data_IF_300609748896
#
_entry.id   IF_300609748896
#
_cell.length_a   1.000
_cell.length_b   1.000
_cell.length_c   1.000
_cell.angle_alpha   90.00
_cell.angle_beta   90.00
_cell.angle_gamma   90.00
#
_symmetry.space_group_name_H-M   'P 1'
#
loop_
_entity.id
_entity.type
_entity.pdbx_description
1 polymer ?
#
# COMPACT_ATOMS: atom_id res chain seq x y z
N UNK A 1 -8.16 56.68 53.03
CA UNK A 1 -9.20 56.61 52.17
C UNK A 1 -7.85 57.00 50.85
N UNK A 2 -7.66 56.88 49.88
CA UNK A 2 -7.88 55.30 49.48
C UNK A 2 -7.77 54.54 48.24
N UNK A 3 -7.65 53.29 47.93
CA UNK A 3 -6.85 52.45 47.13
C UNK A 3 -7.74 52.54 45.94
N UNK A 4 -6.50 53.30 45.03
CA UNK A 4 -7.73 53.49 43.06
C UNK A 4 -6.67 53.37 42.64
N UNK A 5 -5.67 52.66 42.01
CA UNK A 5 -4.76 52.64 40.97
C UNK A 5 -4.36 51.20 40.99
N UNK A 6 -4.88 49.95 41.81
CA UNK A 6 -4.43 48.86 41.59
C UNK A 6 -5.72 47.78 40.80
N UNK A 7 -6.70 48.38 41.10
CA UNK A 7 -7.69 47.69 41.15
C UNK A 7 -8.55 48.02 39.59
N UNK A 8 -7.90 48.81 38.87
CA UNK A 8 -8.11 49.12 36.86
C UNK A 8 -7.69 48.27 36.02
N UNK A 9 -6.06 48.18 36.88
CA UNK A 9 -4.85 47.53 35.99
C UNK A 9 -5.32 45.90 35.94
N UNK A 10 -5.53 45.53 37.10
CA UNK A 10 -6.31 44.35 37.11
C UNK A 10 -7.53 43.60 36.62
N UNK A 11 -8.53 44.52 36.68
CA UNK A 11 -9.69 44.62 35.67
C UNK A 11 -9.34 44.47 34.21
N UNK A 12 -8.66 45.23 34.00
CA UNK A 12 -8.45 45.07 32.59
C UNK A 12 -7.58 43.86 31.82
N UNK A 13 -6.75 43.38 32.89
CA UNK A 13 -5.94 42.36 32.25
C UNK A 13 -6.72 41.26 32.45
N UNK A 14 -7.98 41.20 33.98
CA UNK A 14 -8.85 39.76 33.61
C UNK A 14 -9.96 39.84 32.44
N UNK A 15 -10.55 41.18 31.66
CA UNK A 15 -11.00 41.34 31.09
C UNK A 15 -10.21 40.91 29.54
N UNK A 16 -9.09 41.26 28.97
CA UNK A 16 -8.76 40.55 28.21
C UNK A 16 -8.07 39.07 27.79
N UNK A 17 -7.61 38.74 29.18
CA UNK A 17 -7.39 37.07 29.32
C UNK A 17 -9.22 36.69 28.79
N UNK A 18 -10.29 36.77 29.72
CA UNK A 18 -11.50 36.27 29.08
C UNK A 18 -11.38 36.65 27.75
N UNK A 19 -11.29 37.65 27.03
CA UNK A 19 -11.53 37.44 25.51
C UNK A 19 -11.01 36.93 24.53
N UNK A 20 -9.33 36.68 25.32
CA UNK A 20 -8.13 35.54 24.21
C UNK A 20 -8.96 34.32 24.59
N UNK A 21 -9.54 33.79 25.70
CA UNK A 21 -10.45 32.52 26.24
C UNK A 21 -11.38 32.17 25.41
N UNK A 22 -12.11 33.31 24.92
CA UNK A 22 -13.21 33.19 24.21
C UNK A 22 -13.05 32.79 22.66
N UNK A 23 -12.09 33.81 22.38
CA UNK A 23 -11.65 33.84 20.76
C UNK A 23 -10.89 32.96 20.61
N UNK A 24 -10.05 31.85 21.80
CA UNK A 24 -9.34 30.36 21.31
C UNK A 24 -10.60 29.38 21.14
N UNK A 25 -11.56 29.64 21.90
CA UNK A 25 -12.70 28.94 21.71
C UNK A 25 -13.82 29.03 20.63
N UNK A 26 -13.70 30.10 20.04
CA UNK A 26 -14.79 30.37 19.22
C UNK A 26 -13.98 29.87 17.47
N UNK A 27 -13.01 29.82 17.78
CA UNK A 27 -11.48 29.33 16.58
C UNK A 27 -11.65 27.79 16.56
N UNK A 28 -12.44 26.83 17.57
CA UNK A 28 -11.88 26.03 18.06
C UNK A 28 -10.30 25.14 17.78
N UNK A 29 -9.44 26.57 18.75
CA UNK A 29 -8.09 26.15 18.32
C UNK A 29 -7.57 25.57 19.53
N UNK A 30 -8.84 25.36 20.76
CA UNK A 30 -8.11 24.59 21.97
C UNK A 30 -8.45 22.96 21.12
N UNK A 31 -9.01 22.57 20.36
CA UNK A 31 -8.75 21.11 19.71
C UNK A 31 -7.64 21.46 19.10
N UNK A 32 -7.32 21.96 18.58
CA UNK A 32 -5.52 21.84 17.93
C UNK A 32 -4.27 21.94 19.28
N UNK A 33 -4.80 22.69 20.81
CA UNK A 33 -3.71 22.49 21.47
C UNK A 33 -3.49 21.01 22.51
N UNK A 34 -5.21 20.43 22.02
CA UNK A 34 -5.26 18.90 22.78
C UNK A 34 -5.15 18.19 21.96
N UNK A 35 -4.06 18.02 21.43
CA UNK A 35 -3.44 16.96 20.71
C UNK A 35 -3.06 15.54 21.39
N UNK A 36 -3.52 15.59 22.43
CA UNK A 36 -3.18 14.08 23.39
C UNK A 36 -4.25 13.25 23.05
N UNK A 37 -5.40 12.82 22.62
CA UNK A 37 -6.00 12.18 21.83
C UNK A 37 -5.54 11.23 20.65
N UNK A 38 -4.00 11.34 20.14
CA UNK A 38 -3.60 10.94 19.06
C UNK A 38 -3.78 9.47 19.54
N UNK A 39 -4.67 8.56 18.57
CA UNK A 39 -5.34 7.41 18.88
C UNK A 39 -3.55 6.66 18.24
N UNK A 40 -2.79 6.00 19.24
CA UNK A 40 -1.81 5.64 19.27
C UNK A 40 -1.91 3.93 18.03
N UNK A 41 -2.33 3.75 16.97
CA UNK A 41 -2.57 2.46 16.08
C UNK A 41 -1.50 1.78 17.00
N UNK A 42 -2.02 0.95 17.17
CA UNK A 42 -0.71 -0.43 17.99
C UNK A 42 -0.80 -1.13 16.41
N UNK A 43 0.50 -0.62 15.82
CA UNK A 43 1.07 -1.72 15.60
C UNK A 43 1.23 -2.57 15.60
N UNK A 44 0.84 -3.85 15.40
CA UNK A 44 1.27 -4.86 15.92
C UNK A 44 2.64 -5.18 15.76
N UNK A 45 3.77 -5.11 16.58
CA UNK A 45 4.92 -5.11 16.92
C UNK A 45 4.89 -7.34 16.49
N UNK A 46 5.43 -7.31 15.15
CA UNK A 46 5.71 -8.73 14.84
C UNK A 46 4.64 -9.17 14.06
N UNK A 47 4.09 -8.56 13.19
CA UNK A 47 3.24 -9.20 11.97
C UNK A 47 4.27 -8.70 10.55
N UNK A 48 4.74 -9.34 9.97
CA UNK A 48 5.64 -9.89 8.95
C UNK A 48 4.69 -9.23 7.83
N UNK A 49 5.28 -7.93 7.46
CA UNK A 49 4.10 -7.17 6.38
C UNK A 49 4.25 -7.82 4.81
N UNK A 50 3.51 -8.66 4.72
CA UNK A 50 3.52 -9.70 3.33
C UNK A 50 2.91 -8.66 2.38
N UNK A 51 4.39 -8.67 0.86
CA UNK A 51 4.29 -7.83 0.37
C UNK A 51 3.78 -8.35 -0.86
N UNK A 52 3.00 -8.08 -1.60
CA UNK A 52 2.43 -8.76 -3.30
C UNK A 52 4.06 -9.46 -3.91
N UNK A 53 3.36 -10.15 -4.78
CA UNK A 53 4.71 -10.94 -5.47
C UNK A 53 3.47 -11.49 -6.75
N UNK A 54 4.10 -12.18 -7.95
CA UNK A 54 3.60 -12.69 -9.14
C UNK A 54 4.04 -13.89 -8.91
N UNK A 55 3.47 -14.95 -8.79
CA UNK A 55 3.50 -16.50 -8.73
C UNK A 55 2.90 -16.98 -9.64
N UNK A 56 3.67 -18.25 -10.22
CA UNK A 56 3.66 -18.83 -11.24
C UNK A 56 2.89 -20.55 -10.40
N UNK A 57 2.24 -21.43 -11.02
CA UNK A 57 1.56 -22.34 -10.91
C UNK A 57 1.65 -24.08 -11.73
N UNK A 58 2.22 -24.11 -11.42
CA UNK A 58 2.24 -25.98 -12.42
C UNK A 58 0.99 -26.66 -12.37
N UNK A 59 0.69 -26.99 -13.82
CA UNK A 59 -0.52 -27.30 -14.04
C UNK A 59 -0.26 -28.71 -15.07
N UNK A 60 -0.71 -30.10 -14.72
CA UNK A 60 -0.69 -30.87 -15.66
C UNK A 60 -1.75 -31.59 -16.36
N UNK A 61 -1.69 -31.67 -17.69
CA UNK A 61 -3.10 -32.06 -18.24
C UNK A 61 -2.77 -33.29 -19.12
N UNK A 62 -3.60 -34.33 -19.27
CA UNK A 62 -3.65 -35.31 -19.87
C UNK A 62 -4.36 -35.37 -20.61
N UNK A 63 -3.53 -35.76 -21.93
CA UNK A 63 -3.74 -36.36 -23.33
C UNK A 63 -4.85 -37.37 -22.96
N UNK A 64 -5.65 -37.38 -23.97
CA UNK A 64 -6.81 -38.07 -24.31
C UNK A 64 -6.85 -39.04 -25.16
N UNK A 65 -5.80 -39.23 -25.88
CA UNK A 65 -5.64 -40.23 -26.89
C UNK A 65 -5.06 -41.47 -26.36
N UNK A 66 -4.49 -41.50 -25.06
CA UNK A 66 -3.41 -42.41 -24.31
C UNK A 66 -4.78 -43.29 -23.91
N UNK A 67 -5.12 -44.37 -24.29
CA UNK A 67 -5.89 -45.27 -23.67
C UNK A 67 -4.94 -46.33 -22.92
N UNK A 68 -3.93 -46.72 -22.86
CA UNK A 68 -3.25 -47.65 -22.27
C UNK A 68 -1.44 -47.43 -22.92
N UNK A 69 -1.08 -46.92 -21.87
CA UNK A 69 1.08 -46.82 -21.63
C UNK A 69 1.45 -47.83 -21.11
N UNK A 70 2.23 -49.03 -21.51
CA UNK A 70 3.34 -49.33 -20.10
C UNK A 70 4.33 -48.70 -21.02
N UNK A 71 5.10 -47.80 -19.25
CA UNK A 71 6.44 -47.32 -19.67
C UNK A 71 7.56 -47.85 -18.22
N UNK A 72 8.79 -47.94 -18.35
CA UNK A 72 9.82 -48.11 -17.47
C UNK A 72 10.57 -47.09 -17.30
N UNK A 73 11.03 -47.29 -15.61
CA UNK A 73 11.83 -46.07 -15.24
C UNK A 73 12.88 -46.78 -14.86
N UNK A 74 14.03 -46.66 -15.36
CA UNK A 74 15.46 -46.65 -14.40
C UNK A 74 15.51 -46.15 -12.89
N UNK A 75 15.91 -47.05 -11.86
CA UNK A 75 15.99 -46.10 -11.01
C UNK A 75 17.77 -46.95 -10.64
N UNK A 76 18.10 -46.71 -9.23
CA UNK A 76 20.16 -47.40 -9.61
C UNK A 76 20.41 -48.69 -9.51
N UNK A 77 20.39 -48.95 -10.76
CA UNK A 77 20.71 -50.52 -10.72
C UNK A 77 19.42 -51.23 -11.69
N UNK A 78 18.13 -50.88 -10.91
CA UNK A 78 16.77 -51.77 -11.74
C UNK A 78 16.15 -50.79 -12.39
N UNK A 79 15.19 -51.54 -13.32
CA UNK A 79 14.26 -51.33 -13.74
C UNK A 79 13.03 -51.25 -13.46
N UNK A 80 12.18 -50.33 -12.91
CA UNK A 80 10.85 -50.08 -12.61
C UNK A 80 9.34 -49.99 -13.95
N UNK A 81 8.58 -51.02 -13.82
CA UNK A 81 7.73 -51.04 -14.70
C UNK A 81 6.37 -50.45 -14.21
N UNK A 82 6.39 -49.87 -15.09
CA UNK A 82 4.16 -49.06 -14.87
C UNK A 82 3.52 -49.24 -15.94
N UNK A 83 2.33 -49.23 -15.66
CA UNK A 83 1.22 -49.25 -16.79
C UNK A 83 -0.01 -48.21 -15.96
N UNK A 84 -0.34 -47.74 -16.89
CA UNK A 84 -0.83 -46.49 -17.09
C UNK A 84 -2.89 -46.48 -17.88
N UNK A 85 -3.57 -47.16 -17.17
CA UNK A 85 -4.76 -47.01 -18.02
C UNK A 85 -5.43 -45.66 -17.64
N UNK A 86 -6.44 -45.74 -18.59
CA UNK A 86 -7.89 -44.58 -18.48
C UNK A 86 -8.87 -45.20 -18.35
N UNK A 87 -9.42 -44.34 -17.34
CA UNK A 87 -11.06 -45.33 -17.28
C UNK A 87 -12.13 -44.31 -17.73
N UNK A 88 -12.80 -45.05 -18.41
CA UNK A 88 -13.45 -44.42 -19.77
C UNK A 88 -14.70 -43.50 -18.75
N UNK A 89 -14.91 -42.60 -19.96
CA UNK A 89 -16.30 -41.95 -19.24
C UNK A 89 -15.93 -41.15 -17.91
N UNK A 90 -14.37 -40.65 -17.35
CA UNK A 90 -13.94 -39.77 -16.06
C UNK A 90 -12.60 -39.32 -16.76
N UNK A 91 -11.93 -38.44 -16.13
CA UNK A 91 -10.46 -38.25 -15.53
C UNK A 91 -9.81 -38.57 -15.23
N UNK A 92 -10.16 -39.72 -14.52
CA UNK A 92 -9.27 -40.94 -14.01
C UNK A 92 -7.99 -41.64 -14.63
N UNK A 93 -6.99 -42.25 -13.88
CA UNK A 93 -6.24 -43.12 -14.48
C UNK A 93 -6.18 -44.05 -13.16
N UNK A 94 -5.87 -45.29 -14.00
CA UNK A 94 -5.31 -46.40 -12.83
C UNK A 94 -3.74 -46.84 -13.58
N UNK A 95 -3.44 -46.15 -12.17
CA UNK A 95 -1.20 -46.36 -12.51
C UNK A 95 -1.05 -47.60 -11.77
N UNK A 96 -0.36 -48.97 -12.32
CA UNK A 96 -0.10 -50.28 -11.40
C UNK A 96 1.20 -49.99 -11.68
N UNK A 97 2.29 -50.04 -10.46
CA UNK A 97 3.13 -50.34 -10.43
C UNK A 97 3.97 -51.32 -10.01
N UNK A 98 5.21 -51.92 -10.13
CA UNK A 98 5.59 -53.27 -10.00
C UNK A 98 6.61 -53.05 -8.75
N UNK A 99 6.64 -53.61 -7.60
CA UNK A 99 7.09 -53.44 -6.31
C UNK A 99 8.29 -53.96 -5.99
N UNK A 100 9.17 -54.73 -7.33
CA UNK A 100 10.20 -55.15 -6.86
C UNK A 100 11.36 -53.86 -6.84
N UNK A 101 11.15 -52.94 -7.37
CA UNK A 101 12.36 -52.09 -7.00
C UNK A 101 11.92 -51.02 -6.36
N UNK A 102 12.86 -50.01 -5.72
CA UNK A 102 12.36 -48.94 -4.54
C UNK A 102 13.12 -47.71 -5.24
N UNK A 103 12.35 -46.34 -5.51
CA UNK A 103 12.75 -45.54 -6.51
C UNK A 103 12.58 -44.36 -5.95
N UNK A 104 12.14 -44.24 -4.08
CA UNK A 104 12.42 -43.26 -3.30
C UNK A 104 13.15 -42.18 -3.38
N UNK A 105 14.53 -42.26 -4.38
CA UNK A 105 15.22 -40.99 -4.35
C UNK A 105 15.11 -40.13 -5.66
N UNK A 106 13.75 -40.55 -6.24
CA UNK A 106 13.34 -39.57 -7.14
C UNK A 106 12.87 -38.16 -6.28
N UNK A 107 13.24 -37.16 -6.31
CA UNK A 107 12.53 -36.21 -5.56
C UNK A 107 10.79 -35.53 -5.74
N UNK A 108 9.93 -35.52 -5.26
CA UNK A 108 8.49 -35.37 -5.30
C UNK A 108 8.13 -34.54 -6.18
N UNK A 109 7.41 -34.89 -7.11
CA UNK A 109 6.97 -33.31 -8.19
C UNK A 109 5.99 -32.84 -7.09
N UNK A 110 5.90 -31.80 -6.94
CA UNK A 110 5.17 -30.42 -5.70
C UNK A 110 4.26 -29.72 -6.83
N UNK A 111 3.45 -29.15 -6.36
CA UNK A 111 2.14 -28.47 -6.79
C UNK A 111 2.16 -26.88 -6.33
N UNK A 112 3.22 -26.87 -5.77
CA UNK A 112 3.37 -25.52 -4.72
C UNK A 112 3.59 -24.15 -5.58
N UNK A 113 3.35 -23.28 -5.50
CA UNK A 113 3.07 -21.61 -6.05
C UNK A 113 5.15 -21.58 -5.89
N UNK A 114 5.29 -20.58 -7.43
CA UNK A 114 6.61 -20.72 -7.62
C UNK A 114 6.92 -19.31 -7.49
N UNK A 115 7.54 -18.26 -6.58
CA UNK A 115 7.64 -16.74 -6.84
C UNK A 115 8.69 -16.50 -8.30
N UNK A 116 8.11 -15.61 -9.19
CA UNK A 116 8.42 -15.19 -10.11
C UNK A 116 9.73 -13.93 -9.58
N UNK A 117 11.17 -14.37 -9.62
CA UNK A 117 12.21 -13.44 -9.46
C UNK A 117 12.48 -12.83 -10.26
N UNK A 118 11.68 -11.85 -11.25
CA UNK A 118 11.88 -10.51 -12.20
C UNK A 118 14.15 -10.58 -12.37
N UNK A 119 14.39 -11.20 -13.05
CA UNK A 119 16.06 -10.43 -13.58
C UNK A 119 15.56 -9.27 -14.90
N UNK A 120 16.47 -8.69 -15.31
CA UNK A 120 16.82 -7.67 -15.95
C UNK A 120 15.93 -8.21 -17.66
N UNK A 121 16.45 -9.42 -17.88
CA UNK A 121 16.07 -9.74 -19.20
C UNK A 121 14.35 -9.96 -18.96
N UNK A 122 13.90 -10.90 -17.76
CA UNK A 122 12.81 -11.18 -18.32
C UNK A 122 11.64 -9.93 -17.55
N UNK A 123 12.05 -9.10 -17.59
CA UNK A 123 11.17 -7.56 -17.25
C UNK A 123 10.98 -7.20 -18.70
N UNK A 124 12.31 -7.33 -19.35
CA UNK A 124 12.53 -6.33 -20.91
C UNK A 124 11.64 -7.46 -21.72
N UNK A 125 11.30 -8.79 -21.68
CA UNK A 125 10.49 -9.89 -22.37
C UNK A 125 9.58 -9.27 -22.06
N UNK A 126 8.80 -9.23 -20.80
CA UNK A 126 7.55 -8.94 -20.29
C UNK A 126 6.61 -7.65 -21.19
N UNK A 127 7.58 -6.62 -20.96
CA UNK A 127 8.02 -5.19 -22.19
C UNK A 127 7.90 -5.49 -22.90
N UNK A 128 7.89 -6.46 -23.67
CA UNK A 128 7.86 -7.25 -25.34
C UNK A 128 6.24 -7.53 -25.62
N UNK A 129 6.28 -8.17 -24.80
CA UNK A 129 5.05 -8.46 -24.63
C UNK A 129 3.67 -8.45 -24.21
N UNK A 130 4.30 -6.86 -23.76
CA UNK A 130 2.35 -6.51 -23.38
C UNK A 130 1.53 -6.87 -24.50
N UNK A 131 0.11 -6.58 -23.68
CA UNK A 131 -1.15 -6.72 -24.52
C UNK A 131 -1.20 -5.15 -25.20
N UNK A 132 -1.83 -5.02 -26.27
CA UNK A 132 -1.79 -3.68 -26.77
C UNK A 132 -3.23 -2.49 -26.65
N UNK A 133 -2.78 -1.83 -26.06
CA UNK A 133 -3.58 -0.41 -25.44
C UNK A 133 -4.08 0.41 -26.54
N UNK A 134 -5.39 0.46 -26.67
CA UNK A 134 -5.26 1.33 -27.67
C UNK A 134 -5.56 2.29 -26.56
N UNK A 135 -4.84 3.91 -27.69
CA UNK A 135 -4.50 5.30 -26.89
C UNK A 135 -5.83 5.86 -27.27
N UNK A 136 -6.36 6.99 -25.91
CA UNK A 136 -7.31 7.67 -26.54
C UNK A 136 -7.15 8.58 -27.20
N UNK A 137 -8.31 8.96 -27.95
CA UNK A 137 -8.79 9.44 -29.54
C UNK A 137 -8.02 10.86 -29.17
N UNK A 138 -8.44 11.53 -27.93
CA UNK A 138 -7.74 12.86 -27.69
C UNK A 138 -7.42 12.92 -26.30
N UNK A 139 -6.41 13.78 -26.53
CA UNK A 139 -5.43 14.45 -25.38
C UNK A 139 -5.62 16.29 -25.30
N UNK A 140 -6.16 16.53 -24.01
CA UNK A 140 -6.53 17.31 -23.33
C UNK A 140 -5.35 18.36 -22.38
N UNK A 141 -3.93 18.39 -22.85
CA UNK A 141 -2.77 18.65 -22.06
C UNK A 141 -2.67 20.29 -21.43
N UNK A 142 -3.70 21.37 -21.72
CA UNK A 142 -4.05 22.22 -21.49
C UNK A 142 -5.10 22.96 -21.71
N UNK A 143 -5.42 23.87 -20.61
CA UNK A 143 -6.79 24.59 -20.70
C UNK A 143 -6.28 26.17 -20.63
N UNK A 144 -7.75 26.58 -21.64
CA UNK A 144 -6.66 28.15 -21.87
C UNK A 144 -6.89 29.11 -20.51
N UNK A 145 -7.76 28.79 -19.81
CA UNK A 145 -8.29 29.64 -18.09
C UNK A 145 -6.77 28.90 -17.26
N UNK A 146 -5.99 27.97 -18.03
CA UNK A 146 -4.97 27.14 -16.81
C UNK A 146 -4.21 28.36 -16.46
N UNK A 147 -3.96 29.14 -15.00
CA UNK A 147 -3.07 29.93 -15.13
C UNK A 147 -1.30 28.95 -14.28
N UNK A 148 -0.91 28.43 -15.41
CA UNK A 148 0.77 28.21 -15.11
C UNK A 148 1.56 28.69 -14.04
N UNK A 149 1.34 30.34 -13.98
CA UNK A 149 2.03 31.29 -13.53
C UNK A 149 2.16 31.29 -11.85
N UNK A 150 1.03 30.66 -11.36
CA UNK A 150 0.48 30.44 -10.07
C UNK A 150 1.34 29.12 -9.30
N UNK A 151 2.70 29.46 -9.45
CA UNK A 151 3.51 28.71 -8.41
C UNK A 151 3.01 28.51 -6.99
N UNK A 152 2.99 28.36 -6.06
CA UNK A 152 2.61 28.31 -4.91
C UNK A 152 3.90 29.66 -4.21
N UNK A 153 3.20 30.49 -4.26
CA UNK A 153 3.85 31.59 -3.48
C UNK A 153 3.13 31.43 -2.28
N UNK A 154 3.21 30.74 -0.78
CA UNK A 154 2.89 30.98 0.12
C UNK A 154 3.51 31.44 0.86
N UNK A 155 4.53 32.68 0.39
CA UNK A 155 5.08 33.34 1.43
C UNK A 155 5.16 35.37 0.97
N UNK A 156 3.85 35.44 -0.10
CA UNK A 156 3.14 36.84 -0.23
C UNK A 156 2.39 37.00 0.87
N UNK A 157 2.34 36.41 1.84
CA UNK A 157 1.87 38.14 3.04
C UNK A 157 2.19 38.78 2.86
N UNK A 158 1.44 39.83 2.47
CA UNK A 158 1.57 41.30 2.26
C UNK A 158 2.01 41.54 3.61
N UNK A 159 3.43 41.83 4.20
CA UNK A 159 3.71 42.98 5.26
C UNK A 159 2.80 43.77 6.22
N UNK A 160 2.00 44.07 5.15
CA UNK A 160 0.96 45.69 5.45
C UNK A 160 0.44 45.14 6.54
N UNK A 161 -0.10 43.47 6.42
CA UNK A 161 -1.26 43.35 7.29
C UNK A 161 -0.55 42.57 8.86
N UNK A 162 0.20 42.11 9.19
CA UNK A 162 1.15 41.67 9.97
C UNK A 162 1.51 43.20 10.77
N UNK A 163 2.08 44.32 9.95
CA UNK A 163 2.14 45.30 10.36
C UNK A 163 1.44 46.38 11.10
N UNK A 164 -0.26 46.04 10.66
CA UNK A 164 -1.12 46.42 11.29
C UNK A 164 -1.66 45.94 12.50
N UNK A 165 -1.82 44.43 12.30
CA UNK A 165 -1.96 44.08 13.79
C UNK A 165 -0.97 43.75 15.05
N UNK A 166 0.33 43.86 14.66
CA UNK A 166 1.07 44.37 15.58
C UNK A 166 0.78 45.86 16.87
N UNK A 167 0.34 46.81 16.10
CA UNK A 167 -0.11 47.54 16.75
C UNK A 167 -1.37 47.87 17.33
N UNK A 168 -2.45 47.01 16.90
CA UNK A 168 -3.80 46.80 17.50
C UNK A 168 -3.06 46.29 18.77
N UNK A 169 -2.77 44.49 18.69
CA UNK A 169 -2.51 43.71 20.16
C UNK A 169 -1.41 44.89 21.07
N UNK A 170 -0.45 45.48 20.97
CA UNK A 170 0.11 46.68 21.53
C UNK A 170 -0.54 47.21 22.30
N UNK A 171 -1.21 48.09 21.78
CA UNK A 171 -2.39 49.24 22.17
C UNK A 171 -3.56 48.45 23.12
N UNK A 172 -3.68 47.15 22.99
CA UNK A 172 -5.00 46.47 23.70
C UNK A 172 -4.22 45.89 24.88
N UNK A 173 -2.54 45.56 24.92
CA UNK A 173 -2.21 45.10 25.82
C UNK A 173 -1.56 46.39 27.00
N UNK A 174 -1.48 47.61 26.81
CA UNK A 174 -1.08 48.93 27.37
C UNK A 174 -1.76 49.83 27.84
N UNK A 175 -3.44 48.83 27.61
CA UNK A 175 -4.27 49.88 28.45
C UNK A 175 -5.10 49.11 29.15
#
# INVERSE_FOLDING_TARGET
MTTRPFAESMLGAVTVHALCQIFLLEFNLYSWWNIDLSVKAQRSRGKTMMVPCDTEYPAFVSERTIKETTGNIECDGCIRSFVIQQIPSSNLFMVVVDNKCDCSSAPPVTMDPIEIIYNESLKCERLKYQKDRKKPESCHPFHPEENAMECGSATRFSSPLAAALLPLITATISR
#
